data_IF_589077441483
#
_entry.id   IF_589077441483
#
_cell.length_a   1.000
_cell.length_b   1.000
_cell.length_c   1.000
_cell.angle_alpha   90.00
_cell.angle_beta   90.00
_cell.angle_gamma   90.00
#
_symmetry.space_group_name_H-M   'P 1'
#
loop_
_entity.id
_entity.type
_entity.pdbx_description
1 polymer ?
#
# COMPACT_ATOMS: atom_id res chain seq x y z
N UNK A 1 6.54 5.82 2.23
CA UNK A 1 7.24 5.68 2.71
C UNK A 1 7.69 4.22 3.49
N UNK A 2 8.32 3.54 3.14
CA UNK A 2 8.53 2.11 4.43
C UNK A 2 9.61 2.72 5.10
N UNK A 3 9.87 2.76 6.61
CA UNK A 3 10.75 2.85 7.47
C UNK A 3 10.76 1.76 8.50
N UNK A 4 11.58 0.77 8.52
CA UNK A 4 11.63 -0.25 9.46
C UNK A 4 10.52 -1.00 9.74
N UNK A 5 9.46 -0.90 10.78
CA UNK A 5 8.29 -0.74 11.53
C UNK A 5 6.94 0.08 11.01
N UNK A 6 7.47 1.19 10.39
CA UNK A 6 6.34 2.12 9.94
C UNK A 6 5.95 2.37 8.67
N UNK A 7 4.86 2.00 7.80
CA UNK A 7 4.64 2.68 6.27
C UNK A 7 3.70 3.90 6.40
N UNK A 8 4.68 4.64 6.18
CA UNK A 8 3.77 6.32 6.04
C UNK A 8 3.23 6.63 4.99
N UNK A 9 2.13 6.41 4.47
CA UNK A 9 1.48 7.15 2.96
C UNK A 9 1.59 8.27 3.04
N UNK A 10 1.39 9.39 1.72
CA UNK A 10 1.52 10.65 1.48
C UNK A 10 3.13 10.84 1.23
N UNK A 11 3.71 10.05 1.43
CA UNK A 11 5.27 10.50 1.50
C UNK A 11 6.04 9.26 0.42
N UNK A 12 5.77 9.55 -1.03
CA UNK A 12 6.41 8.60 -2.25
C UNK A 12 5.62 7.52 -1.94
N UNK A 13 5.61 6.97 -2.93
CA UNK A 13 4.89 5.70 -4.39
C UNK A 13 5.00 4.78 -3.98
N UNK A 14 3.65 3.94 -2.96
CA UNK A 14 3.64 2.57 -2.19
C UNK A 14 2.78 1.59 -3.32
N UNK A 15 3.61 0.71 -3.87
CA UNK A 15 2.99 -0.13 -5.01
C UNK A 15 2.31 -1.00 -3.91
N UNK A 16 1.05 -1.49 -4.10
CA UNK A 16 0.03 -2.34 -3.12
C UNK A 16 -0.02 -3.70 -4.22
N UNK A 17 0.63 -5.02 -4.02
CA UNK A 17 0.21 -6.17 -4.84
C UNK A 17 -0.13 -7.25 -3.59
N UNK A 18 -0.41 -8.46 -4.34
CA UNK A 18 -0.78 -9.77 -3.71
C UNK A 18 0.51 -10.67 -4.28
N UNK A 19 0.85 -11.46 -3.50
CA UNK A 19 1.41 -12.70 -3.64
C UNK A 19 1.06 -13.39 -3.15
N UNK A 20 1.14 -14.66 -3.57
CA UNK A 20 0.72 -16.57 -2.51
C UNK A 20 0.01 -16.00 -1.27
N UNK A 21 -1.26 -15.17 -1.42
CA UNK A 21 -2.04 -14.66 -0.02
C UNK A 21 -1.39 -13.86 0.94
N UNK A 22 -0.57 -13.29 0.17
CA UNK A 22 0.56 -12.25 1.38
C UNK A 22 0.10 -10.90 0.38
N UNK A 23 -0.05 -10.22 1.34
CA UNK A 23 -0.28 -7.94 0.94
C UNK A 23 1.47 -8.17 0.65
N UNK A 24 1.88 -7.57 -0.54
CA UNK A 24 3.15 -7.12 -0.64
C UNK A 24 2.85 -5.05 -0.73
N UNK A 25 3.17 -4.36 -0.17
CA UNK A 25 3.63 -2.96 0.18
C UNK A 25 5.13 -2.95 -0.25
N UNK A 26 5.21 -2.16 -1.56
CA UNK A 26 6.50 -1.60 -2.13
C UNK A 26 6.74 -0.06 -2.43
N UNK A 27 7.39 0.29 -1.67
CA UNK A 27 7.94 1.52 -1.44
C UNK A 27 8.97 1.95 -3.15
N UNK A 28 8.73 2.33 -3.93
CA UNK A 28 9.35 2.37 -4.98
C UNK A 28 9.63 3.72 -5.95
N UNK A 29 10.63 4.09 -6.47
CA UNK A 29 11.45 4.82 -7.16
C UNK A 29 11.22 4.34 -8.95
N UNK A 30 10.76 5.92 -9.59
CA UNK A 30 10.53 6.95 -9.60
C UNK A 30 8.63 6.44 -9.41
N UNK A 31 8.13 7.81 -8.67
CA UNK A 31 6.92 8.31 -8.12
C UNK A 31 6.22 7.84 -9.25
N UNK A 32 4.98 6.64 -9.00
CA UNK A 32 3.95 6.69 -9.84
C UNK A 32 2.92 8.01 -10.28
N UNK A 33 1.90 8.30 -11.04
CA UNK A 33 0.71 9.01 -11.11
C UNK A 33 -0.42 8.78 -10.44
N UNK A 34 -0.73 9.11 -9.21
CA UNK A 34 -1.70 8.93 -8.55
C UNK A 34 -2.89 8.17 -9.10
N UNK A 35 -3.24 7.35 -9.22
CA UNK A 35 -4.81 6.72 -9.38
C UNK A 35 -4.72 5.87 -10.55
N UNK A 36 -3.12 6.20 -11.32
CA UNK A 36 -3.34 5.36 -12.75
C UNK A 36 -2.98 4.23 -12.60
N UNK A 37 -3.35 3.04 -12.99
CA UNK A 37 -2.96 1.45 -13.50
C UNK A 37 -1.53 1.78 -13.95
N UNK A 38 -0.71 1.17 -13.27
CA UNK A 38 0.46 0.84 -13.77
C UNK A 38 0.95 0.27 -15.35
N UNK A 39 1.37 0.95 -16.12
CA UNK A 39 2.02 -0.10 -17.53
C UNK A 39 3.12 -0.52 -17.13
N UNK A 40 2.96 -1.72 -17.58
CA UNK A 40 4.31 -2.63 -17.76
C UNK A 40 5.62 -1.99 -17.86
N UNK A 41 5.82 -0.83 -18.61
CA UNK A 41 6.47 -0.35 -18.99
C UNK A 41 7.56 0.73 -18.00
N UNK A 42 6.52 1.36 -17.04
CA UNK A 42 6.87 1.74 -15.38
C UNK A 42 7.14 0.94 -14.81
N UNK A 43 6.42 -0.51 -14.65
CA UNK A 43 7.19 -1.44 -13.66
C UNK A 43 8.60 -2.27 -14.09
N UNK A 44 8.99 -2.19 -15.39
CA UNK A 44 9.96 -2.53 -16.12
C UNK A 44 11.01 -1.64 -15.78
N UNK A 45 11.00 -0.53 -14.89
CA UNK A 45 11.65 0.66 -15.15
C UNK A 45 11.93 1.03 -13.70
N UNK A 46 10.47 0.93 -12.95
CA UNK A 46 10.98 0.87 -11.38
C UNK A 46 11.84 0.30 -10.62
N UNK A 47 12.28 1.17 -9.58
CA UNK A 47 13.10 0.24 -8.75
C UNK A 47 12.60 0.23 -6.81
N UNK A 48 12.26 -1.27 -6.51
CA UNK A 48 11.91 -1.09 -4.96
C UNK A 48 12.71 -0.68 -3.92
N UNK A 49 13.14 -0.07 -3.76
CA UNK A 49 13.35 0.90 -2.50
C UNK A 49 13.17 -0.07 -1.18
N UNK A 50 11.86 0.20 -0.80
CA UNK A 50 11.84 -1.38 0.18
C UNK A 50 10.36 -1.93 0.30
N UNK A 51 10.56 -2.91 0.82
CA UNK A 51 9.07 -4.09 0.88
C UNK A 51 8.61 -4.16 2.01
N UNK A 52 7.17 -4.48 2.49
CA UNK A 52 7.02 -5.16 3.74
C UNK A 52 5.83 -6.03 3.31
N UNK A 53 5.77 -7.36 3.70
CA UNK A 53 4.85 -8.72 3.81
C UNK A 53 3.58 -9.01 4.48
N UNK A 54 2.99 -9.05 4.87
CA UNK A 54 1.67 -8.95 5.50
C UNK A 54 1.35 -10.66 5.25
N UNK A 55 0.33 -11.25 5.78
CA UNK A 55 -0.15 -12.42 5.80
C UNK A 55 -1.63 -12.53 6.23
N UNK A 56 -1.74 -11.67 7.40
CA UNK A 56 -3.06 -11.43 7.32
C UNK A 56 -4.27 -10.53 7.17
N UNK A 57 -4.93 -10.64 6.00
CA UNK A 57 -4.93 -9.49 5.11
C UNK A 57 -6.74 -9.57 5.64
N UNK A 58 -7.35 -10.41 6.03
CA UNK A 58 -8.61 -9.99 6.25
C UNK A 58 -8.98 -9.00 7.72
N UNK A 59 -7.57 -9.31 8.68
CA UNK A 59 -7.71 -8.42 9.70
C UNK A 59 -7.37 -7.13 8.85
N UNK A 60 -6.55 -6.56 8.46
CA UNK A 60 -6.07 -5.82 7.91
C UNK A 60 -7.38 -5.00 7.13
N UNK A 61 -8.28 -5.76 6.06
CA UNK A 61 -9.24 -4.95 5.57
C UNK A 61 -10.53 -4.34 6.84
N UNK A 62 -10.41 -4.73 8.41
CA UNK A 62 -11.30 -4.10 9.29
C UNK A 62 -10.56 -2.72 9.45
N UNK A 63 -9.13 -3.01 9.79
CA UNK A 63 -8.84 -1.91 10.53
C UNK A 63 -8.45 -0.74 9.50
N UNK A 64 -8.29 -1.25 8.18
CA UNK A 64 -8.56 0.15 7.04
C UNK A 64 -9.67 0.73 7.32
N UNK A 65 -10.88 0.09 7.29
CA UNK A 65 -11.97 0.79 7.53
C UNK A 65 -12.38 1.59 8.55
N UNK A 66 -11.20 1.58 10.02
CA UNK A 66 -11.84 2.32 10.91
C UNK A 66 -10.46 3.71 10.68
N UNK A 67 -9.94 3.73 9.79
CA UNK A 67 -8.93 5.17 9.51
C UNK A 67 -9.81 5.96 8.91
N UNK A 68 -9.63 7.28 9.82
CA UNK A 68 -10.17 8.55 9.52
C UNK A 68 -9.45 10.02 9.95
N UNK A 69 -9.41 10.96 9.87
CA UNK A 69 -8.90 12.13 10.19
C UNK A 69 -8.24 12.06 11.67
N UNK A 70 -9.57 11.69 12.84
CA UNK A 70 -9.12 11.40 14.18
C UNK A 70 -8.79 9.80 14.62
N UNK A 71 -8.26 9.29 13.62
CA UNK A 71 -7.18 7.74 14.05
C UNK A 71 -6.87 7.64 12.79
N UNK A 72 -5.62 8.20 12.34
CA UNK A 72 -5.22 8.12 11.05
C UNK A 72 -4.06 7.11 11.01
N UNK A 73 -4.06 6.14 12.23
CA UNK A 73 -2.77 5.16 12.23
C UNK A 73 -3.03 3.95 13.19
N UNK A 74 -2.89 2.46 12.86
CA UNK A 74 -2.95 1.90 13.20
C UNK A 74 -2.20 0.59 13.22
N UNK A 75 -1.82 -0.09 13.84
CA UNK A 75 -0.65 -1.25 13.80
C UNK A 75 -1.63 -2.86 13.49
N UNK A 76 -0.84 -3.38 12.17
CA UNK A 76 -0.72 -4.60 11.82
C UNK A 76 0.39 -5.22 11.41
N UNK A 77 0.15 -6.71 12.36
CA UNK A 77 1.24 -7.17 12.42
C UNK A 77 3.08 -7.05 12.76
N UNK A 78 2.88 -6.06 14.05
CA UNK A 78 4.04 -5.22 14.40
C UNK A 78 4.41 -4.34 13.61
N UNK A 79 3.13 -3.71 12.62
CA UNK A 79 4.02 -2.43 11.32
C UNK A 79 2.65 -1.86 11.74
N UNK A 80 3.44 -0.09 11.84
CA UNK A 80 2.21 1.13 12.02
C UNK A 80 2.13 1.65 10.41
N UNK A 81 0.61 1.19 10.12
CA UNK A 81 -0.04 1.93 9.12
C UNK A 81 -0.09 3.24 9.62
N UNK A 82 0.73 4.81 8.54
CA UNK A 82 0.52 6.03 9.12
C UNK A 82 -0.36 6.86 7.87
N UNK A 83 -1.15 7.57 7.78
CA UNK A 83 -1.64 7.82 6.96
C UNK A 83 -2.80 9.59 7.72
N UNK A 84 -1.18 9.82 8.53
CA UNK A 84 -1.23 11.04 9.14
C UNK A 84 -1.34 12.27 7.95
N UNK A 85 -1.01 12.32 6.59
CA UNK A 85 -0.70 12.57 5.25
C UNK A 85 -1.97 12.07 4.39
N UNK A 86 -2.88 12.21 5.29
CA UNK A 86 -4.08 11.40 4.55
C UNK A 86 -4.70 11.90 3.14
N UNK A 87 -5.36 10.87 2.05
CA UNK A 87 -5.38 10.67 1.31
C UNK A 87 -6.32 9.88 0.81
N UNK A 88 -8.49 10.06 0.85
CA UNK A 88 -8.93 8.61 0.84
C UNK A 88 -8.59 7.56 -0.29
N UNK A 89 -7.72 8.35 -1.04
CA UNK A 89 -7.44 6.98 -2.55
C UNK A 89 -6.51 6.74 -2.09
N UNK A 90 -5.42 6.51 -1.06
CA UNK A 90 -4.57 5.78 -0.67
C UNK A 90 -5.00 4.44 0.16
N UNK A 91 -6.33 4.74 1.21
CA UNK A 91 -7.02 3.70 1.78
C UNK A 91 -8.03 2.62 0.73
N UNK A 92 -8.27 3.63 -0.07
CA UNK A 92 -8.82 2.94 -1.45
C UNK A 92 -8.24 2.18 -2.14
N UNK A 93 -6.96 2.17 -2.15
CA UNK A 93 -5.78 1.59 -2.76
C UNK A 93 -5.49 0.32 -2.17
N UNK A 94 -5.23 0.56 -1.03
CA UNK A 94 -5.09 -0.64 -0.17
C UNK A 94 -5.96 -1.70 0.16
N UNK A 95 -6.93 -0.71 0.16
CA UNK A 95 -8.04 -2.11 0.61
C UNK A 95 -8.88 -2.76 -1.06
N UNK A 96 -8.38 -2.19 -2.27
CA UNK A 96 -8.61 -2.69 -3.41
C UNK A 96 -7.14 -3.74 -3.72
N UNK A 97 -5.89 -3.63 -3.20
CA UNK A 97 -4.97 -4.79 -3.28
C UNK A 97 -5.67 -5.94 -2.18
N UNK A 98 -5.94 -5.30 -1.12
CA UNK A 98 -6.28 -6.54 -0.29
C UNK A 98 -7.74 -6.91 -0.37
N UNK A 99 -9.12 -6.67 -1.55
CA UNK A 99 -10.21 -7.16 -1.77
C UNK A 99 -9.84 -8.17 -3.75
N UNK A 100 -8.64 -7.51 -4.29
CA UNK A 100 -8.26 -8.04 -5.05
C UNK A 100 -7.19 -9.18 -5.52
N UNK A 101 -7.64 -10.09 -4.14
CA UNK A 101 -6.85 -11.29 -4.20
C UNK A 101 -6.53 -12.06 -5.65
N UNK A 102 -7.67 -12.10 -6.52
CA UNK A 102 -8.16 -12.95 -7.07
C UNK A 102 -7.66 -12.96 -8.43
N UNK A 103 -6.88 -11.76 -8.79
CA UNK A 103 -6.52 -11.17 -10.17
C UNK A 103 -5.07 -10.77 -10.72
N UNK A 104 -4.11 -11.03 -9.62
CA UNK A 104 -2.43 -11.29 -9.77
C UNK A 104 -2.04 -9.57 -10.52
N UNK A 105 -3.41 -8.61 -9.81
CA UNK A 105 -3.18 -6.92 -10.50
C UNK A 105 -2.59 -6.25 -9.70
N UNK A 106 -0.97 -5.28 -10.08
CA UNK A 106 -0.26 -4.80 -9.38
C UNK A 106 -0.98 -3.33 -9.66
N UNK A 107 -1.77 -3.18 -8.18
CA UNK A 107 -2.18 -1.42 -8.55
C UNK A 107 -1.15 -0.31 -8.10
N UNK A 108 -0.34 0.28 -8.55
CA UNK A 108 0.94 1.24 -8.55
C UNK A 108 -0.55 2.60 -7.58
N UNK A 109 -0.07 2.91 -6.39
CA UNK A 109 -0.33 4.11 -5.83
C UNK A 109 0.95 4.95 -6.02
N UNK A 110 1.36 6.22 -6.89
CA UNK A 110 1.66 7.22 -6.08
C UNK A 110 0.72 7.61 -5.21
N UNK A 111 1.19 8.31 -4.04
CA UNK A 111 0.32 8.95 -2.75
C UNK A 111 0.21 10.61 -3.35
#
# INVERSE_FOLDING_TARGET
MINEDRIVFGMGTILVGTYALTLELMHIDPSAVIGETISKDFSDSMKVLKKATFKKMLSLADKLSQVSEGNPTFEHEGCIFDFTNYNEKSIEAVLKGVRFIVAQKQLGLAC
#
